data_IF_676716672326
#
_entry.id   IF_676716672326
#
_cell.length_a   1.000
_cell.length_b   1.000
_cell.length_c   1.000
_cell.angle_alpha   90.00
_cell.angle_beta   90.00
_cell.angle_gamma   90.00
#
_symmetry.space_group_name_H-M   'P 1'
#
loop_
_entity.id
_entity.type
_entity.pdbx_description
1 polymer ?
#
# COMPACT_ATOMS: atom_id res chain seq x y z
N UNK A 1 20.41 -2.54 42.24
CA UNK A 1 19.87 -1.85 40.85
C UNK A 1 19.07 -3.06 40.73
N UNK A 2 17.50 -3.03 40.66
CA UNK A 2 16.64 -3.71 40.29
C UNK A 2 16.59 -3.80 38.71
N UNK A 3 16.61 -4.52 37.85
CA UNK A 3 16.48 -4.24 36.42
C UNK A 3 14.89 -4.88 36.66
N UNK A 4 14.64 -3.36 36.06
CA UNK A 4 12.89 -3.59 35.20
C UNK A 4 13.01 -4.28 34.51
N UNK A 5 12.04 -5.80 34.23
CA UNK A 5 11.56 -5.58 32.95
C UNK A 5 10.70 -5.59 32.45
N UNK A 6 11.04 -5.13 31.08
CA UNK A 6 10.09 -4.25 30.17
C UNK A 6 8.94 -5.68 29.81
N UNK A 7 7.80 -4.85 30.25
CA UNK A 7 6.77 -5.57 29.84
C UNK A 7 6.67 -5.57 28.14
N UNK A 8 7.08 -7.16 27.31
CA UNK A 8 6.41 -7.19 25.98
C UNK A 8 5.24 -6.98 26.12
N UNK A 9 4.99 -5.61 25.30
CA UNK A 9 3.15 -5.68 24.64
C UNK A 9 3.02 -6.69 24.08
N UNK A 10 2.21 -7.76 24.73
CA UNK A 10 1.66 -8.60 23.87
C UNK A 10 0.61 -8.15 23.18
N UNK A 11 0.50 -8.33 21.70
CA UNK A 11 -0.46 -8.13 20.58
C UNK A 11 -1.88 -9.10 20.98
N UNK A 12 -2.95 -8.32 20.98
CA UNK A 12 -4.32 -8.97 21.32
C UNK A 12 -4.16 -10.46 20.25
N UNK A 13 -4.59 -10.93 21.57
CA UNK A 13 -4.43 -12.57 20.30
C UNK A 13 -5.65 -12.48 19.98
N UNK A 14 -5.72 -12.80 18.30
CA UNK A 14 -6.21 -13.03 17.18
C UNK A 14 -7.94 -13.27 17.35
N UNK A 15 -8.44 -12.60 17.10
CA UNK A 15 -10.35 -12.90 17.47
C UNK A 15 -10.28 -13.45 15.58
N UNK A 16 -10.85 -14.85 15.58
CA UNK A 16 -10.72 -14.95 14.10
C UNK A 16 -12.31 -14.18 13.54
N UNK A 17 -13.17 -13.51 14.07
CA UNK A 17 -14.25 -12.97 13.17
C UNK A 17 -13.71 -10.93 13.16
N UNK A 18 -12.73 -11.03 13.51
CA UNK A 18 -12.15 -9.44 13.42
C UNK A 18 -11.59 -9.54 11.96
N UNK A 19 -12.55 -8.30 10.85
CA UNK A 19 -11.66 -8.19 9.57
C UNK A 19 -9.93 -7.90 9.34
N UNK A 20 -9.64 -8.40 8.41
CA UNK A 20 -7.92 -8.25 8.27
C UNK A 20 -7.80 -7.08 7.50
N UNK A 21 -7.24 -6.26 7.60
CA UNK A 21 -6.93 -5.04 6.28
C UNK A 21 -5.41 -5.17 6.29
N UNK A 22 -4.67 -5.32 5.66
CA UNK A 22 -3.45 -5.55 4.70
C UNK A 22 -2.84 -4.46 4.20
N UNK A 23 -2.19 -3.44 4.60
CA UNK A 23 -1.14 -2.51 3.69
C UNK A 23 -0.11 -3.41 3.15
N UNK A 24 -0.32 -3.30 1.73
CA UNK A 24 0.98 -3.24 1.19
C UNK A 24 2.14 -2.26 1.14
N UNK A 25 3.64 -2.76 1.88
CA UNK A 25 4.83 -2.11 1.73
C UNK A 25 5.90 -2.71 0.64
N UNK A 26 6.12 -1.48 0.33
CA UNK A 26 7.67 -2.03 -0.89
C UNK A 26 9.12 -0.59 -0.38
N UNK A 27 9.79 -1.06 -1.35
CA UNK A 27 10.66 0.29 -1.00
C UNK A 27 10.30 1.47 -1.89
N UNK A 28 10.37 2.74 -1.41
CA UNK A 28 9.61 4.04 -2.29
C UNK A 28 8.36 4.04 -2.17
N UNK A 29 7.71 3.37 -1.02
CA UNK A 29 5.98 3.51 -0.94
C UNK A 29 6.08 5.20 -0.59
N UNK A 30 4.30 6.16 -1.02
CA UNK A 30 4.14 6.85 0.00
C UNK A 30 3.48 6.87 1.06
N UNK A 31 4.59 7.94 2.28
CA UNK A 31 3.59 7.47 3.60
C UNK A 31 2.27 7.87 3.66
N UNK A 32 1.83 8.63 3.24
CA UNK A 32 0.32 9.39 3.34
C UNK A 32 -0.71 8.32 2.63
N UNK A 33 -0.09 7.91 1.17
CA UNK A 33 -1.19 7.30 0.54
C UNK A 33 -1.24 5.40 1.05
N UNK A 34 -1.09 5.50 2.05
CA UNK A 34 -0.94 4.37 2.74
C UNK A 34 -1.31 4.14 4.73
N UNK A 35 -0.53 5.49 5.20
CA UNK A 35 -1.12 6.02 6.36
C UNK A 35 -2.10 6.50 6.88
N UNK A 36 -2.34 7.19 5.82
CA UNK A 36 -3.63 8.03 6.12
C UNK A 36 -4.90 7.05 5.93
N UNK A 37 -4.73 6.57 4.81
CA UNK A 37 -6.03 5.34 5.26
C UNK A 37 -6.42 4.16 6.09
N UNK A 38 -5.09 4.28 6.92
CA UNK A 38 -4.92 2.74 7.93
C UNK A 38 -5.35 3.76 9.27
N UNK A 39 -4.88 4.54 9.66
CA UNK A 39 -5.37 5.63 10.62
C UNK A 39 -6.95 6.05 10.35
N UNK A 40 -7.49 6.79 9.52
CA UNK A 40 -8.87 6.04 9.85
C UNK A 40 -9.76 4.96 9.65
N UNK A 41 -9.52 3.62 9.20
CA UNK A 41 -9.97 2.52 9.22
C UNK A 41 -9.90 2.12 10.54
N UNK A 42 -8.45 2.62 11.40
CA UNK A 42 -8.40 2.00 12.78
C UNK A 42 -9.29 2.83 13.45
N UNK A 43 -9.52 4.44 13.43
CA UNK A 43 -10.46 4.73 14.15
C UNK A 43 -12.06 4.26 14.01
N UNK A 44 -12.12 4.00 12.79
CA UNK A 44 -13.69 3.58 11.83
C UNK A 44 -14.12 2.05 13.11
N UNK A 45 -13.04 1.41 13.02
CA UNK A 45 -12.85 -0.20 13.97
C UNK A 45 -13.39 0.13 15.35
N UNK A 46 -12.75 0.71 15.56
CA UNK A 46 -12.89 1.32 17.31
C UNK A 46 -14.08 2.11 17.50
N UNK A 47 -15.06 2.94 16.12
CA UNK A 47 -15.71 3.65 16.58
C UNK A 47 -16.85 1.93 16.69
N UNK A 48 -16.72 1.11 15.60
CA UNK A 48 -17.69 0.05 15.31
C UNK A 48 -18.02 -0.70 16.39
N UNK A 49 -16.89 -1.11 16.61
CA UNK A 49 -16.47 -1.92 18.19
C UNK A 49 -17.84 -1.58 18.84
N UNK A 50 -17.36 0.08 19.75
CA UNK A 50 -17.93 -0.02 20.47
C UNK A 50 -19.46 0.87 20.72
N UNK A 51 -20.27 0.47 18.93
CA UNK A 51 -21.30 0.64 19.18
C UNK A 51 -22.03 -1.12 19.01
N UNK A 52 -21.15 -1.62 18.68
CA UNK A 52 -21.67 -3.27 18.64
C UNK A 52 -21.53 -3.64 17.43
N UNK A 53 -21.20 -2.96 16.43
CA UNK A 53 -21.74 -3.17 15.32
C UNK A 53 -20.87 -4.73 14.30
N UNK A 54 -19.54 -4.43 14.92
CA UNK A 54 -18.60 -5.33 14.47
C UNK A 54 -17.30 -5.78 15.78
N UNK A 55 -16.72 -6.12 15.80
CA UNK A 55 -15.01 -6.65 15.96
C UNK A 55 -14.38 -5.81 15.52
N UNK A 56 -13.40 -5.58 16.41
CA UNK A 56 -11.95 -4.78 15.92
C UNK A 56 -11.56 -5.23 14.96
N UNK A 57 -10.94 -4.70 14.11
CA UNK A 57 -10.15 -4.76 12.42
C UNK A 57 -8.57 -4.91 13.16
N UNK A 58 -8.38 -5.90 12.64
CA UNK A 58 -6.82 -6.54 12.85
C UNK A 58 -6.42 -5.67 11.32
N UNK A 59 -5.25 -4.39 11.57
CA UNK A 59 -4.08 -3.72 10.73
C UNK A 59 -3.25 -4.84 10.58
N UNK A 60 -2.92 -5.33 9.45
CA UNK A 60 -1.57 -5.60 8.91
C UNK A 60 -0.74 -4.78 7.89
N UNK A 61 0.33 -4.72 7.84
CA UNK A 61 1.44 -4.02 7.07
C UNK A 61 2.13 -5.81 6.30
N UNK A 62 2.32 -5.91 5.11
CA UNK A 62 3.03 -6.63 4.38
C UNK A 62 3.74 -6.87 3.62
N UNK A 63 4.75 -7.27 3.24
CA UNK A 63 6.16 -6.49 2.50
C UNK A 63 6.76 -8.11 1.63
N UNK A 64 7.61 -8.09 1.15
CA UNK A 64 7.88 -9.07 0.67
C UNK A 64 9.32 -9.93 1.23
N UNK A 65 9.45 -9.27 2.20
CA UNK A 65 10.40 -9.34 3.57
C UNK A 65 9.86 -9.16 4.68
N UNK A 66 10.75 -9.81 5.64
CA UNK A 66 10.76 -9.32 7.26
C UNK A 66 12.03 -8.25 7.73
N UNK A 67 11.85 -6.76 6.36
CA UNK A 67 12.55 -5.83 6.58
C UNK A 67 11.83 -4.56 6.78
N UNK A 68 12.61 -3.53 6.94
CA UNK A 68 11.99 -2.09 7.26
C UNK A 68 12.14 -1.87 5.53
N UNK A 69 10.60 -1.16 5.16
CA UNK A 69 10.36 -0.88 3.80
C UNK A 69 10.33 0.96 4.07
N UNK A 70 11.50 1.37 3.22
CA UNK A 70 11.81 3.01 3.26
C UNK A 70 11.00 3.83 2.08
N UNK A 71 10.60 4.60 2.91
CA UNK A 71 9.82 6.06 2.04
C UNK A 71 10.79 7.01 1.91
N UNK A 72 10.49 7.23 0.80
CA UNK A 72 11.57 8.46 0.44
C UNK A 72 10.92 10.16 1.69
N UNK A 73 10.06 9.99 2.05
CA UNK A 73 9.53 10.94 2.96
C UNK A 73 10.32 11.20 4.48
N UNK A 74 11.35 10.32 4.74
CA UNK A 74 12.40 9.88 5.48
C UNK A 74 11.71 8.68 6.57
N UNK A 75 10.41 8.19 6.14
CA UNK A 75 9.70 6.79 6.79
C UNK A 75 10.11 5.66 6.82
N UNK A 76 10.48 4.64 7.61
CA UNK A 76 10.34 3.21 8.00
C UNK A 76 9.26 2.64 8.19
N UNK A 77 8.24 1.77 7.38
CA UNK A 77 7.94 0.56 8.08
C UNK A 77 8.34 -0.46 8.21
N UNK A 78 8.37 -1.51 9.73
CA UNK A 78 8.81 -2.81 9.51
C UNK A 78 7.02 -3.25 9.28
N UNK A 79 7.41 -4.58 8.10
CA UNK A 79 6.15 -5.27 8.22
C UNK A 79 5.93 -6.59 9.35
N UNK A 80 4.49 -6.71 9.33
CA UNK A 80 4.20 -7.75 10.31
C UNK A 80 4.20 -9.09 9.85
N UNK A 81 4.17 -9.41 8.41
CA UNK A 81 4.61 -10.36 7.75
C UNK A 81 5.15 -10.18 6.39
N UNK A 82 5.51 -11.26 5.59
CA UNK A 82 5.54 -11.64 4.53
C UNK A 82 4.40 -11.62 3.59
N UNK A 83 4.32 -10.92 2.29
CA UNK A 83 3.38 -11.59 1.19
C UNK A 83 2.78 -12.84 1.24
N UNK A 84 3.83 -13.71 1.75
CA UNK A 84 3.68 -15.20 1.73
C UNK A 84 2.99 -15.93 2.36
N UNK A 85 3.31 -14.98 3.93
CA UNK A 85 2.89 -15.94 5.18
C UNK A 85 0.97 -15.17 5.68
N UNK A 86 0.25 -13.83 4.42
CA UNK A 86 -0.91 -13.43 4.79
C UNK A 86 -1.82 -14.69 3.28
N UNK A 87 -2.35 -15.13 4.01
CA UNK A 87 -3.39 -16.29 3.56
C UNK A 87 -4.77 -15.40 3.47
N UNK A 88 -5.28 -14.71 3.98
CA UNK A 88 -6.19 -14.09 4.18
C UNK A 88 -6.36 -12.65 4.12
N UNK A 89 -7.18 -11.25 3.06
CA UNK A 89 -7.30 -10.14 3.53
C UNK A 89 -8.49 -9.86 3.65
N UNK A 90 -9.44 -9.12 4.49
CA UNK A 90 -11.14 -8.56 3.72
C UNK A 90 -10.56 -7.12 3.02
N UNK A 91 -9.56 -6.52 3.70
CA UNK A 91 -9.53 -5.02 2.77
C UNK A 91 -7.92 -4.87 2.68
N UNK A 92 -7.56 -4.87 0.99
CA UNK A 92 -5.85 -4.81 0.78
C UNK A 92 -6.02 -3.40 0.21
N UNK A 93 -4.88 -2.72 0.94
CA UNK A 93 -4.90 -1.41 0.49
C UNK A 93 -3.22 -1.45 -0.54
N UNK A 94 -2.93 -1.14 -1.65
CA UNK A 94 -1.96 -0.62 -2.09
C UNK A 94 -1.37 0.74 -2.43
N UNK A 95 -0.70 1.31 -1.64
CA UNK A 95 0.00 2.44 -1.67
C UNK A 95 0.55 2.92 -3.14
N UNK A 96 0.75 3.79 -2.93
CA UNK A 96 1.51 5.10 -4.64
C UNK A 96 3.09 4.58 -3.88
N UNK A 97 3.59 5.36 -4.76
CA UNK A 97 5.45 5.59 -4.36
C UNK A 97 6.04 5.93 -5.44
N UNK A 98 6.91 6.46 -5.57
CA UNK A 98 8.01 6.39 -6.81
C UNK A 98 8.22 5.02 -7.12
N UNK A 99 8.41 4.14 -6.17
CA UNK A 99 8.79 2.75 -6.90
C UNK A 99 7.52 2.09 -7.37
N UNK A 100 6.04 2.57 -7.60
CA UNK A 100 5.29 1.68 -7.94
C UNK A 100 5.31 1.01 -9.20
N UNK A 101 5.70 1.85 -10.13
CA UNK A 101 5.70 1.65 -11.42
C UNK A 101 6.44 0.42 -11.37
N UNK A 102 7.63 0.25 -10.55
CA UNK A 102 8.86 -0.33 -10.73
C UNK A 102 8.50 -2.01 -9.91
N UNK A 103 7.43 -1.83 -9.13
CA UNK A 103 6.70 -2.64 -8.25
C UNK A 103 5.63 -3.51 -8.85
N UNK A 104 5.05 -2.77 -10.28
CA UNK A 104 4.26 -3.25 -10.88
C UNK A 104 4.40 -4.42 -11.92
N UNK A 105 5.70 -4.72 -11.58
CA UNK A 105 6.65 -5.75 -12.33
C UNK A 105 6.99 -6.81 -11.66
N UNK A 106 7.11 -6.65 -10.41
CA UNK A 106 7.13 -7.40 -9.38
C UNK A 106 6.67 -8.93 -9.52
N UNK A 107 6.99 -9.99 -10.09
CA UNK A 107 5.51 -11.03 -9.79
C UNK A 107 5.19 -11.94 -8.70
N UNK A 108 6.46 -11.96 -7.55
CA UNK A 108 5.88 -11.76 -6.07
C UNK A 108 4.83 -11.05 -5.89
N UNK A 109 4.77 -9.57 -5.82
CA UNK A 109 3.56 -9.16 -5.50
C UNK A 109 2.54 -9.09 -6.11
N UNK A 110 2.55 -9.43 -7.61
CA UNK A 110 1.14 -9.72 -8.43
C UNK A 110 0.49 -11.18 -8.00
N UNK A 111 1.47 -11.84 -8.01
CA UNK A 111 0.86 -13.15 -7.42
C UNK A 111 0.14 -13.12 -5.69
N UNK A 112 0.84 -12.28 -5.33
CA UNK A 112 0.10 -11.91 -3.76
C UNK A 112 -1.62 -11.47 -3.72
N UNK A 113 -0.85 -10.16 -4.47
CA UNK A 113 -2.47 -9.68 -4.95
C UNK A 113 -3.26 -10.67 -5.54
N UNK A 114 -3.09 -11.09 -6.51
CA UNK A 114 -4.38 -11.93 -7.35
C UNK A 114 -4.73 -13.33 -6.50
N UNK A 115 -3.91 -13.71 -5.40
CA UNK A 115 -4.51 -14.77 -4.90
C UNK A 115 -5.12 -14.39 -3.32
N UNK A 116 -4.52 -13.16 -2.57
CA UNK A 116 -5.27 -12.29 -1.05
C UNK A 116 -6.46 -11.71 -1.76
N UNK A 117 -6.82 -11.16 -3.17
CA UNK A 117 -7.49 -10.34 -3.44
C UNK A 117 -8.96 -11.25 -3.45
N UNK A 118 -8.89 -12.54 -4.13
CA UNK A 118 -10.28 -13.57 -4.05
C UNK A 118 -11.29 -13.57 -3.46
N UNK A 119 -10.51 -13.04 -1.80
CA UNK A 119 -11.41 -13.20 -0.74
C UNK A 119 -11.68 -12.27 -0.13
N UNK A 120 -11.03 -10.97 -0.87
CA UNK A 120 -10.87 -9.69 -0.19
C UNK A 120 -12.79 -9.11 -0.32
N UNK A 121 -13.33 -8.48 0.42
CA UNK A 121 -13.84 -7.74 0.55
C UNK A 121 -13.88 -6.43 -0.68
N UNK A 122 -12.87 -6.24 -0.28
CA UNK A 122 -12.67 -4.98 -0.82
C UNK A 122 -11.23 -4.60 -0.92
N UNK A 123 -10.95 -4.18 -2.05
CA UNK A 123 -9.25 -4.04 -2.46
C UNK A 123 -9.38 -2.34 -3.28
N UNK A 124 -7.89 -1.45 -3.06
CA UNK A 124 -8.08 -0.34 -2.77
C UNK A 124 -6.45 0.01 -3.21
N UNK A 125 -6.25 1.31 -3.99
CA UNK A 125 -4.89 2.04 -4.09
C UNK A 125 -5.48 3.62 -4.31
N UNK A 126 -3.96 3.70 -3.91
CA UNK A 126 -4.04 5.23 -3.93
C UNK A 126 -2.64 5.74 -4.67
N UNK A 127 -2.49 6.83 -5.50
CA UNK A 127 -1.79 7.54 -6.37
C UNK A 127 -1.39 6.83 -7.50
N UNK A 128 0.01 6.23 -7.44
CA UNK A 128 0.63 5.25 -8.30
C UNK A 128 0.29 3.85 -8.02
N UNK A 129 0.03 3.27 -7.12
CA UNK A 129 -0.58 1.92 -6.59
C UNK A 129 -1.78 1.75 -7.47
N UNK A 130 -2.40 2.22 -8.14
CA UNK A 130 -3.09 1.68 -9.51
C UNK A 130 -2.51 0.54 -10.47
N UNK A 131 -1.09 1.42 -10.61
CA UNK A 131 -0.42 0.97 -11.66
C UNK A 131 -0.07 -0.60 -11.20
N UNK A 132 0.11 -1.16 -10.16
CA UNK A 132 -0.42 -2.24 -9.43
C UNK A 132 -0.89 -3.26 -9.43
N UNK A 133 -2.25 -2.71 -9.24
CA UNK A 133 -3.31 -3.00 -9.05
C UNK A 133 -3.63 -3.64 -10.69
N UNK A 134 -3.76 -2.61 -11.90
CA UNK A 134 -3.66 -2.54 -13.11
C UNK A 134 -2.44 -3.69 -13.55
N UNK A 135 -1.62 -3.99 -13.26
CA UNK A 135 -0.34 -5.10 -13.90
C UNK A 135 -1.20 -6.19 -13.34
N UNK A 136 -1.69 -6.07 -12.10
CA UNK A 136 -2.14 -7.75 -11.72
C UNK A 136 -3.52 -8.49 -12.14
N UNK A 137 -4.16 -7.48 -12.94
CA UNK A 137 -5.35 -7.41 -13.72
C UNK A 137 -6.56 -7.11 -12.96
N UNK A 138 -6.31 -6.03 -11.73
CA UNK A 138 -7.48 -6.44 -10.88
C UNK A 138 -8.42 -5.16 -11.54
N UNK A 139 -7.99 -4.33 -12.23
CA UNK A 139 -8.77 -3.33 -12.65
C UNK A 139 -9.53 -3.50 -14.16
N UNK A 140 -9.27 -5.07 -14.61
CA UNK A 140 -9.72 -4.99 -15.68
C UNK A 140 -11.06 -4.52 -15.64
N UNK A 141 -11.86 -4.27 -17.37
CA UNK A 141 -13.16 -3.59 -17.52
C UNK A 141 -14.10 -2.83 -15.68
N UNK A 142 -13.10 -2.22 -15.15
CA UNK A 142 -13.14 -0.98 -13.96
C UNK A 142 -12.95 0.17 -14.34
N UNK A 143 -13.92 0.65 -13.88
CA UNK A 143 -13.70 2.39 -13.23
C UNK A 143 -12.45 2.77 -12.71
N UNK A 144 -11.83 3.19 -12.75
CA UNK A 144 -10.42 3.71 -12.35
C UNK A 144 -9.87 5.14 -12.30
N UNK A 145 -9.03 5.95 -11.59
CA UNK A 145 -8.21 6.74 -11.21
C UNK A 145 -7.09 6.31 -10.58
N UNK A 146 -5.85 7.19 -11.50
CA UNK A 146 -4.38 7.36 -10.50
C UNK A 146 -3.72 8.55 -10.43
N UNK A 147 -2.98 8.87 -9.66
CA UNK A 147 -1.90 10.05 -9.99
C UNK A 147 -2.25 10.89 -11.04
N UNK A 148 -2.07 12.54 -11.06
CA UNK A 148 -2.33 13.01 -12.11
C UNK A 148 -1.35 12.95 -12.82
N UNK A 149 0.08 13.15 -11.93
CA UNK A 149 1.42 12.42 -12.40
C UNK A 149 1.56 11.79 -13.15
N UNK A 150 0.70 10.53 -12.93
CA UNK A 150 1.12 8.63 -13.42
C UNK A 150 0.38 8.90 -14.48
N UNK A 151 -0.54 9.49 -14.43
CA UNK A 151 -1.99 9.05 -15.70
C UNK A 151 -1.52 9.07 -16.84
N UNK A 152 -0.79 10.24 -17.47
CA UNK A 152 -0.52 10.15 -18.82
C UNK A 152 0.33 8.98 -18.79
N UNK A 153 1.32 8.43 -18.40
CA UNK A 153 1.89 7.21 -18.51
C UNK A 153 1.75 5.55 -18.60
N UNK A 154 0.43 5.70 -17.51
CA UNK A 154 -0.11 4.93 -16.75
C UNK A 154 -1.63 4.18 -17.66
N UNK A 155 -2.34 5.11 -17.96
CA UNK A 155 -3.87 4.41 -18.36
C UNK A 155 -3.49 4.02 -19.98
N UNK A 156 -2.79 4.86 -20.86
CA UNK A 156 -2.27 3.81 -22.38
C UNK A 156 -1.52 2.88 -22.20
N UNK A 157 -0.87 2.14 -21.44
CA UNK A 157 -0.84 1.03 -21.36
C UNK A 157 -1.40 -0.18 -20.40
N UNK A 158 -2.52 0.10 -20.49
CA UNK A 158 -3.67 -0.60 -19.02
C UNK A 158 -4.97 -0.17 -19.99
N UNK A 159 -5.28 -0.22 -21.34
CA UNK A 159 -6.38 -0.40 -21.94
C UNK A 159 -7.65 -0.59 -21.57
N UNK A 160 -7.59 -2.07 -20.56
CA UNK A 160 -8.47 -2.90 -20.75
C UNK A 160 -9.34 -2.43 -19.04
N UNK A 161 -9.02 -1.12 -18.64
CA UNK A 161 -9.07 -0.38 -17.23
C UNK A 161 -10.01 0.65 -17.77
N UNK A 162 -11.41 1.38 -17.39
CA UNK A 162 -11.86 2.45 -17.73
C UNK A 162 -11.61 3.37 -17.03
N UNK A 163 -10.49 4.17 -17.62
CA UNK A 163 -9.96 5.40 -17.08
C UNK A 163 -10.57 6.86 -16.78
N UNK A 164 -10.42 7.10 -15.61
CA UNK A 164 -11.42 8.43 -14.99
C UNK A 164 -10.61 9.55 -14.84
N UNK A 165 -10.07 10.48 -15.72
CA UNK A 165 -8.79 11.09 -15.67
C UNK A 165 -8.76 12.41 -14.53
N UNK A 166 -10.58 12.72 -14.56
CA UNK A 166 -10.95 13.83 -13.48
C UNK A 166 -11.23 13.53 -12.06
N UNK A 167 -11.36 12.26 -12.16
CA UNK A 167 -12.07 11.35 -10.97
C UNK A 167 -10.72 12.05 -9.64
N UNK A 168 -11.49 12.31 -8.62
CA UNK A 168 -10.54 12.47 -7.41
C UNK A 168 -10.61 11.38 -6.98
N UNK A 169 -11.13 10.42 -6.58
CA UNK A 169 -11.18 8.90 -6.30
C UNK A 169 -12.66 8.32 -7.44
N UNK A 170 -12.20 6.79 -7.40
CA UNK A 170 -13.34 6.40 -8.03
C UNK A 170 -13.60 4.69 -6.83
N UNK A 171 -14.86 4.70 -6.90
CA UNK A 171 -15.44 3.59 -6.43
C UNK A 171 -16.18 2.76 -7.44
N UNK A 172 -15.68 1.60 -7.34
CA UNK A 172 -16.70 -0.03 -8.44
C UNK A 172 -16.23 -0.96 -8.33
N UNK A 173 -17.76 -1.59 -7.69
CA UNK A 173 -18.08 -2.41 -6.94
C UNK A 173 -17.39 -3.06 -5.77
N UNK A 174 -16.03 -3.88 -5.65
CA UNK A 174 -15.12 -4.43 -4.55
C UNK A 174 -13.71 -3.31 -4.73
N UNK A 175 -13.71 -2.34 -5.47
CA UNK A 175 -12.47 -1.52 -5.96
C UNK A 175 -12.59 -0.16 -5.48
N UNK A 176 -11.67 0.60 -5.09
CA UNK A 176 -11.90 1.79 -4.55
C UNK A 176 -10.36 2.30 -5.09
N UNK A 177 -9.98 3.18 -6.04
CA UNK A 177 -8.95 3.74 -6.38
C UNK A 177 -8.76 5.30 -6.67
N UNK A 178 -7.67 6.29 -6.05
CA UNK A 178 -7.53 7.24 -5.06
C UNK A 178 -6.58 8.34 -6.40
N UNK A 179 -6.87 9.29 -6.95
CA UNK A 179 -5.51 9.91 -7.36
C UNK A 179 -4.21 10.68 -6.66
N UNK A 180 -4.26 10.61 -5.41
CA UNK A 180 -3.11 11.26 -5.01
C UNK A 180 -3.71 11.71 -3.32
N UNK A 181 -2.71 11.80 -2.65
CA UNK A 181 -2.53 11.93 -1.38
C UNK A 181 -4.13 12.85 -0.40
N UNK A 182 -4.24 13.69 -1.32
CA UNK A 182 -5.89 14.63 -0.61
C UNK A 182 -6.92 13.63 -0.87
N UNK A 183 -6.76 12.54 -1.63
CA UNK A 183 -7.90 11.42 -1.81
C UNK A 183 -7.83 10.19 -0.83
N UNK A 184 -6.89 10.15 -0.37
CA UNK A 184 -6.17 8.59 0.22
C UNK A 184 -7.29 8.83 1.85
N UNK A 185 -7.36 9.93 1.78
CA UNK A 185 -8.98 9.80 3.41
C UNK A 185 -10.14 9.76 2.87
N UNK A 186 -10.48 10.09 1.24
CA UNK A 186 -11.59 9.98 0.96
C UNK A 186 -11.99 8.14 0.49
N UNK A 187 -10.73 7.67 -0.07
CA UNK A 187 -10.67 6.25 0.10
C UNK A 187 -10.75 5.69 1.13
N UNK A 188 -10.12 6.22 1.93
CA UNK A 188 -10.69 5.71 3.33
C UNK A 188 -11.97 5.66 4.07
N UNK A 189 -12.74 6.76 3.78
CA UNK A 189 -14.01 7.18 4.33
C UNK A 189 -15.19 6.37 3.35
N UNK A 190 -14.87 5.99 1.93
CA UNK A 190 -14.97 5.33 0.82
C UNK A 190 -15.15 3.69 1.69
N UNK A 191 -14.05 3.16 1.82
CA UNK A 191 -13.80 1.91 2.48
C UNK A 191 -14.91 1.84 3.98
N UNK A 192 -14.52 2.73 4.98
CA UNK A 192 -15.37 2.53 5.98
C UNK A 192 -17.08 2.39 5.71
N UNK A 193 -17.65 3.30 4.73
CA UNK A 193 -19.15 3.20 3.97
C UNK A 193 -19.04 2.26 3.50
N UNK A 194 -18.66 1.34 2.99
CA UNK A 194 -18.92 0.17 2.80
C UNK A 194 -19.01 -0.96 3.59
N UNK A 195 -17.64 -0.68 4.64
CA UNK A 195 -17.64 -1.84 5.37
C UNK A 195 -18.59 -2.14 6.52
N UNK A 196 -18.59 -0.60 7.55
CA UNK A 196 -19.25 -0.61 8.35
C UNK A 196 -20.86 0.46 8.06
N UNK A 197 -20.93 0.87 7.55
CA UNK A 197 -21.78 1.87 6.60
C UNK A 197 -21.66 3.32 6.96
N UNK A 198 -22.96 4.04 6.36
CA UNK A 198 -22.68 5.54 6.71
C UNK A 198 -22.35 6.40 7.53
N UNK A 199 -23.65 5.21 8.66
CA UNK A 199 -23.20 6.31 10.74
C UNK A 199 -21.77 5.71 10.94
N UNK A 200 -21.19 4.95 10.64
CA UNK A 200 -20.21 4.92 11.32
C UNK A 200 -18.77 5.71 10.59
N UNK A 201 -18.50 5.89 9.16
CA UNK A 201 -18.09 6.73 8.49
C UNK A 201 -18.52 8.42 8.60
N UNK A 202 -19.60 8.39 9.23
CA UNK A 202 -19.86 9.91 9.30
C UNK A 202 -19.53 10.08 10.55
N UNK A 203 -19.78 9.30 11.69
CA UNK A 203 -19.07 9.44 12.90
C UNK A 203 -17.20 9.47 13.23
N UNK A 204 -16.87 9.05 12.19
CA UNK A 204 -15.51 8.82 11.81
C UNK A 204 -14.89 9.88 11.11
N UNK A 205 -15.49 10.46 10.03
CA UNK A 205 -15.56 11.76 9.46
C UNK A 205 -15.41 12.81 10.61
N UNK A 206 -16.56 13.07 11.34
CA UNK A 206 -16.35 13.78 12.25
C UNK A 206 -15.22 14.27 12.67
N UNK A 207 -14.91 12.67 13.79
CA UNK A 207 -13.08 13.04 14.80
C UNK A 207 -11.99 13.35 14.10
N UNK A 208 -12.25 13.00 12.51
CA UNK A 208 -10.51 13.30 11.86
C UNK A 208 -11.29 14.60 11.37
N UNK A 209 -11.97 15.36 11.90
CA UNK A 209 -11.99 17.08 10.60
C UNK A 209 -12.35 16.81 9.44
N UNK A 210 -12.86 15.50 9.00
CA UNK A 210 -13.20 15.33 7.47
C UNK A 210 -14.68 16.69 7.36
N UNK A 211 -14.79 17.53 8.03
CA UNK A 211 -16.64 17.86 7.03
C UNK A 211 -16.35 18.17 6.18
N UNK A 212 -17.09 17.92 5.29
CA UNK A 212 -17.21 18.15 3.54
C UNK A 212 -16.90 17.02 2.99
N UNK A 213 -16.98 15.80 2.98
CA UNK A 213 -16.42 14.50 2.39
C UNK A 213 -17.74 13.65 2.14
N UNK A 214 -17.76 13.93 0.73
CA UNK A 214 -18.82 13.74 -0.38
C UNK A 214 -18.80 12.37 -0.74
N UNK A 215 -19.91 11.51 -0.97
CA UNK A 215 -19.78 10.04 -1.64
C UNK A 215 -19.19 10.53 -2.55
N UNK A 216 -18.41 9.72 -3.55
CA UNK A 216 -18.11 9.65 -5.15
C UNK A 216 -18.86 10.64 -5.91
N UNK A 217 -19.25 11.27 -6.09
CA UNK A 217 -19.49 12.07 -7.13
C UNK A 217 -18.42 12.07 -8.15
N UNK A 218 -18.78 11.87 -9.29
CA UNK A 218 -17.42 11.94 -10.51
C UNK A 218 -16.85 13.44 -10.92
N UNK A 219 -17.19 14.30 -9.96
CA UNK A 219 -17.32 15.77 -9.65
C UNK A 219 -15.31 16.03 -10.20
N UNK A 220 -15.13 16.85 -10.97
CA UNK A 220 -14.10 17.65 -10.95
C UNK A 220 -13.57 18.31 -9.72
N UNK A 221 -12.43 17.45 -8.78
CA UNK A 221 -12.16 18.93 -8.20
C UNK A 221 -11.05 19.65 -8.90
N UNK A 222 -10.73 20.94 -7.77
CA UNK A 222 -9.90 22.20 -8.33
C UNK A 222 -8.74 21.27 -9.08
N UNK A 223 -8.13 20.06 -8.63
CA UNK A 223 -6.84 19.58 -8.97
C UNK A 223 -7.25 19.40 -10.19
N UNK A 224 -8.30 18.41 -10.88
CA UNK A 224 -8.68 18.27 -12.16
C UNK A 224 -8.93 19.22 -13.17
N UNK A 225 -9.73 20.19 -12.60
CA UNK A 225 -9.55 21.49 -13.54
C UNK A 225 -8.05 22.15 -13.76
N UNK A 226 -7.20 22.42 -12.91
CA UNK A 226 -6.01 22.55 -12.95
C UNK A 226 -4.96 22.19 -13.88
N UNK A 227 -4.79 20.82 -14.39
CA UNK A 227 -4.34 20.11 -14.79
C UNK A 227 -4.34 20.01 -16.31
N UNK A 228 -5.87 20.47 -16.76
CA UNK A 228 -6.26 20.29 -17.93
C UNK A 228 -5.58 21.41 -18.75
N UNK A 229 -5.52 22.56 -18.20
CA UNK A 229 -5.01 23.87 -18.69
C UNK A 229 -3.61 23.97 -18.73
N UNK A 230 -2.80 23.07 -17.83
CA UNK A 230 -1.54 24.03 -17.83
C UNK A 230 -0.71 22.55 -18.96
N UNK A 231 0.01 22.38 -19.61
CA UNK A 231 0.76 21.53 -19.83
C UNK A 231 2.08 21.81 -18.76
N UNK A 232 2.49 21.21 -17.29
CA UNK A 232 2.83 21.46 -17.06
C UNK A 232 3.20 20.51 -16.42
N UNK A 233 3.65 19.24 -16.66
CA UNK A 233 3.98 18.00 -16.98
C UNK A 233 5.89 18.02 -17.12
N UNK A 234 6.31 19.29 -17.78
CA UNK A 234 7.80 19.07 -17.88
C UNK A 234 8.97 18.94 -16.39
N UNK A 235 8.46 19.40 -15.32
CA UNK A 235 9.11 19.48 -14.13
C UNK A 235 9.37 17.65 -13.52
N UNK A 236 7.97 17.19 -13.71
CA UNK A 236 8.13 15.96 -12.29
C UNK A 236 8.04 14.78 -13.43
N UNK A 237 7.91 14.56 -14.82
CA UNK A 237 8.19 13.19 -15.53
C UNK A 237 9.55 13.21 -15.92
N UNK A 238 10.34 14.43 -15.51
CA UNK A 238 11.68 14.59 -16.83
C UNK A 238 12.41 13.87 -16.00
N UNK A 239 12.60 13.10 -15.27
CA UNK A 239 13.81 11.48 -15.05
C UNK A 239 13.23 11.04 -13.99
N UNK A 240 12.77 9.84 -13.34
CA UNK A 240 12.69 9.02 -12.76
C UNK A 240 14.23 8.69 -12.24
N UNK A 241 15.15 8.22 -13.17
CA UNK A 241 16.71 8.14 -13.18
C UNK A 241 17.27 9.15 -12.65
N UNK A 242 16.92 10.70 -12.55
CA UNK A 242 17.94 11.64 -12.23
C UNK A 242 17.62 11.80 -10.76
N UNK A 243 16.13 11.83 -10.19
CA UNK A 243 16.22 11.49 -8.87
C UNK A 243 16.65 10.51 -7.90
N UNK A 244 16.79 9.25 -8.55
CA UNK A 244 16.91 8.37 -8.02
C UNK A 244 18.95 8.50 -7.67
N UNK A 245 19.74 9.48 -8.48
CA UNK A 245 21.10 9.44 -8.50
C UNK A 245 21.39 10.56 -7.36
N UNK A 246 20.08 11.41 -7.30
CA UNK A 246 20.07 12.88 -6.25
C UNK A 246 19.94 12.57 -4.60
N UNK A 247 18.74 11.76 -4.46
CA UNK A 247 18.35 11.62 -3.31
C UNK A 247 18.41 9.85 -2.42
N UNK A 248 19.38 9.02 -3.30
CA UNK A 248 19.68 7.72 -2.55
C UNK A 248 21.05 7.76 -2.95
N UNK A 249 21.45 7.32 -1.68
CA UNK A 249 22.92 7.57 -0.86
C UNK A 249 23.56 6.43 -1.55
N UNK A 250 24.48 6.47 -2.70
CA UNK A 250 25.25 5.44 -3.19
C UNK A 250 25.49 4.23 -2.52
N UNK A 251 25.74 4.09 -1.05
CA UNK A 251 26.02 3.82 -0.38
C UNK A 251 25.69 2.30 0.02
N UNK A 252 23.99 1.67 -0.29
CA UNK A 252 23.87 0.37 0.07
C UNK A 252 23.46 -0.08 -0.34
N UNK A 253 24.06 -0.76 -2.16
CA UNK A 253 24.38 -1.14 -3.00
C UNK A 253 25.95 -1.74 -3.12
N UNK A 254 25.68 -2.81 -1.60
CA UNK A 254 27.04 -3.84 -2.06
C UNK A 254 26.21 -4.65 -3.12
N UNK A 255 26.27 -5.64 -4.05
CA UNK A 255 26.02 -6.68 -4.73
C UNK A 255 27.57 -7.61 -4.25
N UNK A 256 27.27 -8.34 -2.85
CA UNK A 256 28.35 -9.29 -2.88
C UNK A 256 28.04 -10.50 -4.12
N UNK A 257 28.96 -10.06 -5.03
CA UNK A 257 29.27 -11.32 -5.45
C UNK A 257 30.09 -12.21 -3.97
N UNK A 258 28.99 -13.26 -4.38
CA UNK A 258 29.67 -14.54 -3.39
C UNK A 258 30.49 -15.26 -4.56
N UNK A 259 31.79 -15.23 -4.54
CA UNK A 259 32.86 -16.00 -5.17
C UNK A 259 32.77 -17.18 -4.23
N UNK A 260 32.95 -18.14 -4.63
CA UNK A 260 32.71 -19.29 -4.06
C UNK A 260 34.36 -19.89 -4.13
N UNK A 261 35.04 -19.64 -3.12
CA UNK A 261 36.39 -20.36 -2.75
C UNK A 261 36.23 -21.21 -1.84
N UNK A 262 36.78 -22.18 -1.95
CA UNK A 262 36.58 -23.55 -1.31
C UNK A 262 37.05 -23.65 0.08
N UNK A 263 35.98 -24.24 0.88
CA UNK A 263 36.79 -25.15 2.07
C UNK A 263 36.96 -25.93 2.09
N UNK A 264 37.98 -26.03 2.24
CA UNK A 264 39.02 -27.77 2.61
C UNK A 264 38.44 -28.35 3.41
N UNK A 265 37.78 -29.60 3.64
CA UNK A 265 37.21 -30.39 4.32
C UNK A 265 38.57 -31.23 4.63
N UNK A 266 39.28 -31.83 6.10
CA UNK A 266 39.91 -32.56 5.70
C UNK A 266 39.16 -33.56 6.68
N UNK A 267 39.47 -34.91 5.90
CA UNK A 267 39.07 -36.33 6.78
C UNK A 267 40.57 -36.85 7.52
N UNK A 268 40.40 -37.24 8.62
CA UNK A 268 41.11 -37.95 9.53
C UNK A 268 41.83 -39.51 8.74
N UNK A 269 42.96 -38.99 8.81
CA UNK A 269 43.97 -40.93 8.69
C UNK A 269 45.33 -41.13 9.03
N UNK A 270 45.00 -41.64 10.36
CA UNK A 270 46.33 -42.30 11.09
C UNK A 270 47.15 -42.86 9.95
N UNK A 271 48.60 -42.59 9.74
CA UNK A 271 49.20 -43.91 10.06
C UNK A 271 51.05 -43.46 9.86
N UNK A 272 51.99 -43.98 11.10
CA UNK A 272 53.33 -43.73 11.21
C UNK A 272 54.06 -44.00 10.12
N UNK A 273 54.93 -43.84 10.36
CA UNK A 273 56.66 -44.46 9.63
C UNK A 273 57.87 -43.29 9.76
N UNK A 274 58.44 -44.02 10.89
CA UNK A 274 59.82 -43.23 10.77
C UNK A 274 60.49 -42.35 11.77
#
# INVERSE_FOLDING_TARGET
MVAASSPASSRPRADPTALVVVGVAYDGWEAESLLAPLSVIHRASNVAERSGKSTRARVLVAAEKKRACLSPQGCAIVPDATWSEVEKADIILVPGGFSAIIESSNPTLLDFLRRVSKNAKLVASVSSGAAILAKAGLLDKKSATTSKASFPTLAPNHPKTNWVPRARFIADDRLVTGAGVASAVDVAFEIVRTIWGSQIERSVASLVGGGGWRPANWDEDEFGRGVVKAGAYRVWAASPMAYMNEFVPRSHIHLHHVRHSGVHCPLPSSISIG
#
